data_IF_621939254016
#
_entry.id   IF_621939254016
#
_cell.length_a   1.000
_cell.length_b   1.000
_cell.length_c   1.000
_cell.angle_alpha   90.00
_cell.angle_beta   90.00
_cell.angle_gamma   90.00
#
_symmetry.space_group_name_H-M   'P 1'
#
loop_
_entity.id
_entity.type
_entity.pdbx_description
1 polymer ?
#
# COMPACT_ATOMS: atom_id res chain seq x y z
N UNK A 1 20.36 3.15 2.15
CA UNK A 1 19.85 2.11 0.35
C UNK A 1 20.68 0.98 -0.03
N UNK A 2 19.60 0.25 -0.26
CA UNK A 2 20.00 -0.71 -0.39
C UNK A 2 18.52 -1.75 -2.03
N UNK A 3 19.60 -1.50 -2.82
CA UNK A 3 18.52 -2.16 -3.90
C UNK A 3 19.21 -3.74 -4.51
N UNK A 4 18.01 -4.63 -4.84
CA UNK A 4 17.85 -6.00 -4.98
C UNK A 4 16.48 -6.09 -5.83
N UNK A 5 16.57 -4.88 -6.81
CA UNK A 5 15.52 -4.96 -7.44
C UNK A 5 15.15 -6.12 -8.69
N UNK A 6 14.57 -6.78 -9.19
CA UNK A 6 14.71 -7.79 -10.90
C UNK A 6 15.20 -8.55 -10.26
N UNK A 7 15.32 -9.56 -9.05
CA UNK A 7 16.54 -10.71 -8.77
C UNK A 7 15.41 -11.90 -8.81
N UNK A 8 16.23 -13.19 -8.23
CA UNK A 8 15.44 -14.08 -7.64
C UNK A 8 15.27 -14.32 -6.45
N UNK A 9 15.52 -13.00 -5.69
CA UNK A 9 15.54 -13.04 -4.18
C UNK A 9 14.20 -13.77 -3.66
N UNK A 10 14.26 -14.63 -2.53
CA UNK A 10 12.78 -15.17 -1.98
C UNK A 10 13.58 -15.38 -0.13
N UNK A 11 14.88 -15.61 -0.16
CA UNK A 11 14.97 -15.67 1.12
C UNK A 11 15.77 -14.48 1.71
N UNK A 12 15.30 -13.12 2.63
CA UNK A 12 15.84 -12.38 2.36
C UNK A 12 16.57 -12.32 4.44
N UNK A 13 16.39 -13.76 4.60
CA UNK A 13 17.30 -13.32 6.44
C UNK A 13 18.30 -12.57 6.37
N UNK A 14 19.38 -13.01 5.82
CA UNK A 14 20.24 -11.99 6.02
C UNK A 14 20.35 -10.23 6.00
N UNK A 15 18.89 -9.85 5.43
CA UNK A 15 18.84 -7.74 5.38
C UNK A 15 18.38 -7.74 6.78
N UNK A 16 17.56 -8.61 7.84
CA UNK A 16 17.38 -8.15 9.20
C UNK A 16 18.13 -7.60 10.00
N UNK A 17 19.41 -8.02 9.80
CA UNK A 17 20.69 -7.51 10.69
C UNK A 17 20.90 -5.83 10.16
N UNK A 18 20.39 -5.51 8.95
CA UNK A 18 20.78 -4.16 8.43
C UNK A 18 19.95 -3.19 8.89
N UNK A 19 20.00 -2.84 10.55
CA UNK A 19 18.95 -1.87 11.14
C UNK A 19 19.26 -0.56 10.65
N UNK A 20 20.20 -0.37 9.90
CA UNK A 20 20.13 1.20 9.61
C UNK A 20 19.85 2.09 8.23
N UNK A 21 18.80 0.64 7.65
CA UNK A 21 18.37 0.48 6.02
C UNK A 21 17.45 1.73 6.37
N UNK A 22 17.58 2.90 5.15
CA UNK A 22 16.46 3.25 4.78
C UNK A 22 15.49 3.55 4.06
N UNK A 23 16.20 2.82 3.01
CA UNK A 23 15.75 2.40 1.66
C UNK A 23 16.14 1.42 1.43
N UNK A 24 15.06 0.27 0.69
CA UNK A 24 15.36 -0.96 0.46
C UNK A 24 14.19 -1.52 -0.83
N UNK A 25 14.93 -1.73 -1.59
CA UNK A 25 13.81 -2.28 -3.31
C UNK A 25 14.38 -3.46 -3.07
N UNK A 26 13.42 -4.26 -3.06
CA UNK A 26 13.44 -6.02 -3.17
C UNK A 26 11.87 -5.87 -4.45
N UNK A 27 11.44 -4.78 -5.08
CA UNK A 27 10.71 -5.39 -6.22
C UNK A 27 11.47 -6.49 -7.38
N UNK A 28 10.14 -6.75 -7.94
CA UNK A 28 10.06 -7.80 -8.94
C UNK A 28 10.67 -9.36 -8.55
N UNK A 29 10.86 -10.15 -7.53
CA UNK A 29 11.82 -11.34 -6.63
C UNK A 29 10.40 -12.79 -6.31
N UNK A 30 10.78 -13.14 -5.99
CA UNK A 30 10.40 -13.96 -5.19
C UNK A 30 10.00 -14.63 -3.62
N UNK A 31 9.94 -12.59 -2.76
CA UNK A 31 9.67 -12.80 -1.62
C UNK A 31 8.46 -12.97 -1.02
N UNK A 32 8.26 -13.95 -0.04
CA UNK A 32 6.57 -13.71 0.49
C UNK A 32 6.76 -13.57 1.95
N UNK A 33 7.83 -14.18 2.90
CA UNK A 33 8.26 -13.98 4.23
C UNK A 33 8.76 -12.53 4.79
N UNK A 34 8.14 -11.80 5.43
CA UNK A 34 8.67 -10.27 5.67
C UNK A 34 9.26 -10.07 6.91
N UNK A 35 9.02 -11.16 7.82
CA UNK A 35 9.35 -11.43 9.11
C UNK A 35 11.09 -10.79 9.36
N UNK A 36 12.31 -11.29 8.52
CA UNK A 36 13.54 -10.69 8.85
C UNK A 36 13.40 -8.63 8.59
N UNK A 37 12.17 -8.66 7.70
CA UNK A 37 12.46 -6.70 8.11
C UNK A 37 11.70 -5.96 9.42
N UNK A 38 11.17 -6.83 10.26
CA UNK A 38 10.51 -6.65 11.43
C UNK A 38 10.83 -5.43 12.29
N UNK A 39 12.39 -6.08 12.37
CA UNK A 39 13.42 -5.15 13.20
C UNK A 39 14.20 -3.41 12.30
N UNK A 40 13.45 -3.46 11.04
CA UNK A 40 14.50 -2.50 10.17
C UNK A 40 13.50 -1.06 10.33
N UNK A 41 13.45 -0.81 11.80
CA UNK A 41 12.60 0.29 11.99
C UNK A 41 13.02 1.61 11.55
N UNK A 42 14.07 2.14 11.14
CA UNK A 42 14.93 3.06 10.24
C UNK A 42 14.33 3.41 8.60
N UNK A 43 13.55 2.07 8.16
CA UNK A 43 12.79 2.34 6.85
C UNK A 43 12.31 3.48 7.16
N UNK A 44 12.50 4.32 5.67
CA UNK A 44 11.53 5.33 5.05
C UNK A 44 10.82 4.94 3.80
N UNK A 45 11.86 4.04 3.02
CA UNK A 45 10.77 3.89 2.08
C UNK A 45 11.02 2.11 1.37
N UNK A 46 9.98 1.31 1.04
CA UNK A 46 9.82 0.09 0.97
C UNK A 46 9.66 -0.32 -0.60
N UNK A 47 10.29 -0.95 -1.10
CA UNK A 47 9.64 -1.59 -2.48
C UNK A 47 9.45 -3.02 -2.66
N UNK A 48 8.16 -4.01 -2.62
CA UNK A 48 7.76 -5.32 -2.50
C UNK A 48 7.21 -5.66 -3.70
N UNK A 49 7.27 -4.35 -5.06
CA UNK A 49 6.53 -4.80 -6.18
C UNK A 49 6.76 -5.92 -6.47
N UNK A 50 5.55 -6.50 -7.39
CA UNK A 50 5.91 -8.12 -8.08
C UNK A 50 6.14 -9.54 -6.73
N UNK A 51 6.12 -9.16 -6.07
CA UNK A 51 6.57 -10.77 -5.62
C UNK A 51 5.34 -11.61 -4.97
N UNK A 52 5.56 -12.43 -4.05
CA UNK A 52 4.32 -13.11 -2.91
C UNK A 52 3.99 -12.78 -1.97
N UNK A 53 3.89 -11.27 -1.83
CA UNK A 53 3.01 -11.25 -0.15
C UNK A 53 2.15 -11.10 0.15
N UNK A 54 1.63 -12.03 1.07
CA UNK A 54 0.54 -12.40 1.25
C UNK A 54 -0.09 -11.42 3.41
N UNK A 55 1.23 -11.81 4.07
CA UNK A 55 1.32 -11.17 5.55
C UNK A 55 2.00 -9.75 5.37
N UNK A 56 1.27 -8.59 5.55
CA UNK A 56 1.60 -7.60 5.89
C UNK A 56 2.01 -7.35 7.54
N UNK A 57 2.06 -8.25 8.88
CA UNK A 57 2.31 -8.34 10.18
C UNK A 57 3.37 -7.91 10.54
N UNK A 58 4.56 -8.28 9.78
CA UNK A 58 6.15 -7.85 9.79
C UNK A 58 6.24 -6.23 9.57
N UNK A 59 5.85 -5.50 9.16
CA UNK A 59 5.92 -3.99 8.52
C UNK A 59 4.94 -3.18 9.43
N UNK A 60 4.29 -3.99 10.52
CA UNK A 60 3.54 -2.93 11.52
C UNK A 60 4.14 -2.16 12.69
N UNK A 61 5.78 -2.43 13.10
CA UNK A 61 6.34 -1.44 13.39
C UNK A 61 7.06 -0.27 12.68
N UNK A 62 7.30 -1.01 11.36
CA UNK A 62 8.02 -0.18 10.80
C UNK A 62 7.49 1.68 10.60
N UNK A 63 7.59 2.36 11.87
CA UNK A 63 6.32 3.75 12.20
C UNK A 63 7.11 4.70 11.47
N UNK A 64 8.76 5.05 11.02
CA UNK A 64 8.66 5.65 9.82
C UNK A 64 8.56 5.68 8.42
N UNK A 65 8.14 4.83 7.99
CA UNK A 65 7.78 4.34 6.72
C UNK A 65 7.26 5.60 6.24
N UNK A 66 7.36 6.09 5.27
CA UNK A 66 6.55 7.05 4.59
C UNK A 66 5.98 6.67 3.35
N UNK A 67 6.62 5.76 2.30
CA UNK A 67 6.48 5.04 0.82
C UNK A 67 6.97 3.73 1.67
N UNK A 68 5.38 2.91 0.77
CA UNK A 68 5.30 1.63 0.43
C UNK A 68 4.67 1.27 -0.41
N UNK A 69 5.39 0.68 -1.48
CA UNK A 69 5.13 -0.33 -3.07
C UNK A 69 4.96 -1.36 -2.77
N UNK A 70 3.78 -1.90 -2.82
CA UNK A 70 3.13 -3.78 -3.05
C UNK A 70 2.39 -4.02 -3.89
N UNK A 71 2.58 -3.33 -4.81
CA UNK A 71 1.63 -3.67 -5.85
C UNK A 71 2.27 -5.39 -6.81
N UNK A 72 0.55 -5.67 -7.38
CA UNK A 72 1.20 -7.59 -7.97
C UNK A 72 1.75 -8.35 -6.83
N UNK A 73 0.96 -8.03 -5.69
CA UNK A 73 1.28 -9.09 -4.44
C UNK A 73 -0.04 -10.12 -4.57
N UNK A 74 -0.18 -10.47 -2.73
CA UNK A 74 -1.46 -11.38 -2.75
C UNK A 74 -2.07 -11.19 -1.65
N UNK A 75 -1.78 -9.77 -1.13
CA UNK A 75 -2.17 -9.17 0.05
C UNK A 75 -3.71 -9.04 0.09
N UNK A 76 -4.66 -9.59 1.32
CA UNK A 76 -5.81 -9.00 1.33
C UNK A 76 -6.31 -8.16 2.40
N UNK A 77 -5.56 -8.06 3.53
CA UNK A 77 -5.58 -7.28 4.81
C UNK A 77 -4.43 -6.53 5.00
N UNK A 78 -5.01 -5.48 5.09
CA UNK A 78 -4.32 -4.02 5.36
C UNK A 78 -4.21 -3.75 7.08
N UNK A 79 -5.39 -4.45 7.87
CA UNK A 79 -4.81 -4.10 8.96
C UNK A 79 -3.77 -4.11 10.13
N UNK A 80 -2.54 -4.87 9.51
CA UNK A 80 -1.08 -4.36 9.92
C UNK A 80 -0.72 -3.18 9.70
N UNK A 81 -0.97 -2.22 8.42
CA UNK A 81 -0.14 -1.32 8.45
C UNK A 81 -1.15 -0.05 9.48
N UNK A 82 -2.33 -0.03 9.83
CA UNK A 82 -2.71 1.13 10.20
C UNK A 82 -2.10 1.91 11.41
N UNK A 83 -0.90 1.26 11.84
CA UNK A 83 0.07 2.06 13.08
C UNK A 83 1.28 2.88 12.36
N UNK A 84 1.26 2.80 10.82
CA UNK A 84 2.12 3.60 10.11
C UNK A 84 1.89 4.78 9.86
N UNK A 85 1.78 5.88 11.25
CA UNK A 85 1.40 7.21 11.28
C UNK A 85 1.57 8.21 10.42
N UNK A 86 3.06 7.97 9.51
CA UNK A 86 4.11 8.33 8.53
C UNK A 86 3.93 8.26 7.14
N UNK A 87 3.06 6.79 6.81
CA UNK A 87 2.94 6.73 5.89
C UNK A 87 1.95 7.44 4.78
N UNK A 88 3.03 8.04 3.55
CA UNK A 88 2.33 9.32 2.85
C UNK A 88 2.11 8.79 1.12
N UNK A 89 2.80 7.59 1.23
CA UNK A 89 2.68 7.37 -0.08
C UNK A 89 2.28 5.31 -0.38
N UNK A 90 1.00 5.14 -0.30
CA UNK A 90 0.94 3.66 -0.35
C UNK A 90 0.34 2.85 -1.85
N UNK A 91 1.12 2.16 -2.61
CA UNK A 91 0.75 1.31 -3.97
C UNK A 91 0.43 0.14 -3.81
N UNK A 92 -0.52 -0.13 -4.04
CA UNK A 92 -1.44 -2.18 -3.83
C UNK A 92 -2.13 -2.14 -5.01
N UNK A 93 -2.24 -1.87 -5.70
CA UNK A 93 -2.51 -2.10 -7.50
C UNK A 93 -2.28 -3.61 -7.14
N UNK A 94 -3.52 -4.15 -8.22
CA UNK A 94 -3.06 -6.21 -8.36
C UNK A 94 -2.99 -6.72 -7.15
N UNK A 95 -3.50 -6.82 -5.82
CA UNK A 95 -3.92 -7.39 -4.84
C UNK A 95 -5.25 -8.38 -4.65
N UNK A 96 -5.29 -8.47 -3.89
CA UNK A 96 -6.38 -9.38 -3.42
C UNK A 96 -7.42 -8.70 -2.36
N UNK A 97 -7.27 -7.41 -1.97
CA UNK A 97 -7.99 -6.43 -1.37
C UNK A 97 -9.78 -6.20 -1.13
N UNK A 98 -10.17 -6.80 -0.65
CA UNK A 98 -11.89 -6.95 -0.60
C UNK A 98 -12.43 -5.72 0.27
N UNK A 99 -12.09 -4.70 1.57
CA UNK A 99 -12.24 -4.31 2.38
C UNK A 99 -11.13 -3.44 2.55
N UNK A 100 -11.32 -2.22 2.71
CA UNK A 100 -10.59 -0.57 2.87
C UNK A 100 -10.73 0.00 4.26
N UNK A 101 -11.76 -0.59 4.92
CA UNK A 101 -11.88 -0.04 6.05
C UNK A 101 -10.73 0.47 6.91
N UNK A 102 -9.29 -0.65 7.38
CA UNK A 102 -8.42 -0.38 7.84
C UNK A 102 -7.93 0.93 7.67
N UNK A 103 -7.97 1.62 6.41
CA UNK A 103 -7.15 2.60 5.97
C UNK A 103 -7.75 3.72 6.53
N UNK A 104 -9.32 3.99 7.23
CA UNK A 104 -10.17 4.73 8.32
C UNK A 104 -8.79 5.65 8.81
N UNK A 105 -7.80 4.91 9.71
CA UNK A 105 -6.77 5.52 10.75
C UNK A 105 -5.46 6.12 9.98
N UNK A 106 -5.18 5.65 8.48
CA UNK A 106 -4.15 6.48 7.59
C UNK A 106 -4.22 8.05 7.34
N UNK A 107 -4.53 9.12 8.34
CA UNK A 107 -4.69 10.07 8.26
C UNK A 107 -3.52 11.06 7.61
N UNK A 108 -2.12 10.50 7.30
CA UNK A 108 -1.32 11.01 6.57
C UNK A 108 -1.32 10.48 5.24
N UNK A 109 -1.97 9.53 4.64
CA UNK A 109 -1.73 9.37 3.42
C UNK A 109 -2.58 10.48 2.17
N UNK A 110 -1.54 11.06 1.12
CA UNK A 110 -1.22 11.51 0.33
C UNK A 110 -1.28 10.89 -1.15
N UNK A 111 -0.95 9.85 -1.63
CA UNK A 111 -1.20 9.18 -2.49
C UNK A 111 -1.26 8.00 -2.10
N UNK A 112 -2.78 6.94 -3.20
CA UNK A 112 -3.18 5.22 -2.63
C UNK A 112 -3.14 5.56 -4.06
N UNK A 113 -2.82 4.16 -4.61
CA UNK A 113 -3.20 3.39 -5.66
C UNK A 113 -3.77 2.05 -5.10
N UNK A 114 -5.01 1.84 -5.48
CA UNK A 114 -5.74 0.15 -5.46
C UNK A 114 -6.67 -0.20 -6.66
N UNK A 115 -5.98 0.09 -7.56
CA UNK A 115 -6.07 -0.49 -8.56
C UNK A 115 -6.10 -1.95 -8.62
N UNK A 116 -6.95 -2.38 -9.63
CA UNK A 116 -7.20 -4.29 -9.65
C UNK A 116 -7.31 -4.73 -8.45
N UNK A 117 -7.92 -4.50 -7.54
CA UNK A 117 -8.82 -5.24 -6.41
C UNK A 117 -10.08 -5.60 -6.81
N UNK A 118 -10.29 -6.07 -5.49
CA UNK A 118 -11.94 -6.54 -5.50
C UNK A 118 -13.09 -5.73 -4.36
N UNK A 119 -12.99 -4.12 -4.41
CA UNK A 119 -13.02 -3.36 -3.41
C UNK A 119 -14.96 -2.94 -3.60
N UNK A 120 -15.45 -2.83 -3.19
CA UNK A 120 -16.92 -2.50 -3.57
C UNK A 120 -17.16 -1.44 -2.96
N UNK A 121 -16.43 -1.17 -1.57
CA UNK A 121 -17.06 -0.21 -0.25
C UNK A 121 -15.77 0.75 -0.49
N UNK A 122 -15.83 1.84 -0.61
CA UNK A 122 -15.27 3.10 -0.67
C UNK A 122 -15.27 3.94 0.23
N UNK A 123 -16.63 4.10 1.75
CA UNK A 123 -16.60 5.02 2.21
C UNK A 123 -15.95 5.43 2.96
N UNK A 124 -14.58 4.82 3.88
CA UNK A 124 -13.93 4.90 4.77
C UNK A 124 -12.46 5.83 3.98
N UNK A 125 -12.76 6.15 2.14
CA UNK A 125 -11.81 6.94 1.71
C UNK A 125 -11.80 8.36 1.76
N UNK A 126 -13.48 8.74 1.93
CA UNK A 126 -13.46 9.89 2.18
C UNK A 126 -13.23 10.69 3.43
N UNK A 127 -13.15 10.07 4.56
CA UNK A 127 -11.92 10.60 5.42
C UNK A 127 -11.11 11.02 5.59
N UNK A 128 -10.16 10.09 4.40
CA UNK A 128 -8.51 11.08 4.33
C UNK A 128 -8.82 12.00 4.28
N UNK A 129 -8.22 13.33 4.78
CA UNK A 129 -8.72 14.52 4.79
C UNK A 129 -7.07 14.70 3.95
N UNK A 130 -5.84 13.96 3.73
CA UNK A 130 -5.45 14.81 2.80
C UNK A 130 -4.12 14.09 1.53
N UNK A 131 -6.02 12.73 1.22
CA UNK A 131 -5.77 12.21 0.05
C UNK A 131 -6.17 13.03 -1.42
N UNK A 132 -4.57 13.51 -1.70
CA UNK A 132 -4.69 14.10 -3.31
C UNK A 132 -4.85 13.15 -4.40
N UNK A 133 -3.87 11.85 -4.74
CA UNK A 133 -3.86 11.37 -5.69
C UNK A 133 -4.72 9.74 -5.19
N UNK A 134 -5.51 9.66 -6.27
CA UNK A 134 -6.24 8.21 -5.81
C UNK A 134 -6.51 7.41 -6.87
N UNK A 135 -6.37 6.42 -7.21
CA UNK A 135 -6.62 5.41 -8.06
C UNK A 135 -7.30 4.22 -7.68
N UNK A 136 -8.49 3.34 -7.98
CA UNK A 136 -9.61 2.62 -7.98
C UNK A 136 -9.67 1.88 -8.75
N UNK A 137 -9.68 2.13 -9.94
CA UNK A 137 -9.63 1.65 -11.40
C UNK A 137 -9.70 0.00 -11.74
N UNK A 138 -10.74 -0.79 -12.15
CA UNK A 138 -10.24 -2.17 -11.81
C UNK A 138 -10.97 -2.85 -10.80
N UNK A 139 -12.27 -2.16 -10.07
CA UNK A 139 -12.32 -2.54 -8.74
C UNK A 139 -14.02 -2.42 -9.09
N UNK A 140 -14.74 -3.56 -8.32
CA UNK A 140 -16.28 -3.55 -8.76
C UNK A 140 -17.00 -2.34 -7.83
N UNK A 141 -16.32 -1.34 -7.73
CA UNK A 141 -16.93 -0.20 -7.35
C UNK A 141 -18.29 0.33 -7.87
N UNK A 142 -19.47 0.79 -7.19
CA UNK A 142 -20.92 1.21 -7.50
C UNK A 142 -21.31 2.61 -7.45
N UNK A 143 -20.56 2.84 -5.98
CA UNK A 143 -20.52 4.55 -5.40
C UNK A 143 -19.10 5.28 -5.56
N UNK A 144 -19.41 6.06 -5.63
CA UNK A 144 -18.31 7.34 -5.45
C UNK A 144 -18.75 8.45 -4.66
N UNK A 145 -20.09 8.91 -4.35
CA UNK A 145 -20.41 9.68 -3.25
C UNK A 145 -19.76 9.87 -2.40
N UNK A 146 -18.71 9.06 -1.61
CA UNK A 146 -18.08 9.12 -0.23
C UNK A 146 -16.93 10.11 -0.49
N UNK A 147 -16.19 10.46 -2.07
CA UNK A 147 -15.50 10.88 -2.55
C UNK A 147 -16.18 12.84 -2.68
N UNK A 148 -17.46 12.61 -2.72
CA UNK A 148 -17.67 14.15 -2.64
C UNK A 148 -17.79 15.29 -1.79
N UNK A 149 -17.04 14.17 -0.41
CA UNK A 149 -17.27 14.89 1.13
C UNK A 149 -16.07 15.80 0.81
N UNK A 150 -15.45 16.26 1.77
CA UNK A 150 -14.03 17.49 1.83
C UNK A 150 -13.04 16.13 1.21
N UNK A 151 -12.74 15.43 0.47
CA UNK A 151 -11.91 15.08 0.47
C UNK A 151 -10.89 15.84 -0.23
N UNK A 152 -9.55 15.84 0.01
CA UNK A 152 -8.44 16.78 -0.65
C UNK A 152 -8.13 15.98 -1.84
N UNK A 153 -8.62 14.99 -2.33
CA UNK A 153 -8.50 14.17 -3.92
C UNK A 153 -8.91 15.31 -4.96
N UNK A 154 -7.26 15.50 -5.37
CA UNK A 154 -7.60 16.95 -6.75
C UNK A 154 -7.50 15.52 -8.40
N UNK A 155 -6.94 14.20 -8.28
CA UNK A 155 -6.47 12.89 -9.09
C UNK A 155 -7.10 11.93 -8.77
N UNK A 156 -8.53 11.66 -9.38
CA UNK A 156 -9.05 10.42 -9.31
C UNK A 156 -8.40 10.14 -10.78
N UNK A 157 -8.19 8.49 -10.33
CA UNK A 157 -8.52 7.84 -11.51
C UNK A 157 -9.38 6.02 -11.50
N UNK A 158 -10.36 6.37 -12.06
CA UNK A 158 -11.38 5.32 -11.97
C UNK A 158 -11.45 4.73 -13.94
N UNK A 159 -12.38 3.61 -13.50
CA UNK A 159 -12.49 2.79 -15.13
C UNK A 159 -13.67 3.91 -16.00
N UNK A 160 -13.07 4.22 -16.95
CA UNK A 160 -14.09 4.67 -17.87
C UNK A 160 -15.12 5.09 -18.51
N UNK A 161 -15.92 3.71 -17.73
CA UNK A 161 -17.66 3.54 -17.67
C UNK A 161 -17.74 3.63 -15.87
N UNK A 162 -17.26 3.61 -15.05
CA UNK A 162 -17.36 4.00 -13.81
C UNK A 162 -18.79 4.66 -13.64
N UNK A 163 -19.43 5.19 -12.95
CA UNK A 163 -20.25 6.52 -12.39
C UNK A 163 -19.47 7.81 -12.29
N UNK A 164 -19.79 8.75 -12.62
CA UNK A 164 -19.08 9.67 -12.71
C UNK A 164 -17.37 10.03 -13.10
N UNK A 165 -17.42 9.17 -14.29
CA UNK A 165 -16.35 8.97 -15.32
C UNK A 165 -16.74 10.21 -15.87
N UNK A 166 -16.10 11.33 -16.09
CA UNK A 166 -16.05 12.58 -16.74
C UNK A 166 -15.19 13.48 -17.04
#
# INVERSE_FOLDING_TARGET
>A
VLDLGDNAVGDITALGSLGHLRVLDLSNNAVSDLWPLSGLTALRRLDLSGNRVADLRPLSELRHLEVLVLDGNEVSDLAPLWGLQKLAHLDMGKNRLEDAAPLGEARSLQRLDLADNRLRDIRVLGDLEKLVWLRVSGNPITDFSPLDRPTSVRWLVIDAQAPGAR
#
